data_IF_379168380603
#
_entry.id   IF_379168380603
#
_cell.length_a   1.000
_cell.length_b   1.000
_cell.length_c   1.000
_cell.angle_alpha   90.00
_cell.angle_beta   90.00
_cell.angle_gamma   90.00
#
_symmetry.space_group_name_H-M   'P 1'
#
loop_
_entity.id
_entity.type
_entity.pdbx_description
1 polymer ?
#
# COMPACT_ATOMS: atom_id res chain seq x y z
N UNK A 1 -7.94 -27.63 -7.17
CA UNK A 1 -8.02 -26.14 -7.59
C UNK A 1 -6.50 -25.71 -8.24
N UNK A 2 -6.28 -25.75 -9.45
CA UNK A 2 -4.86 -25.22 -9.98
C UNK A 2 -4.72 -24.07 -9.58
N UNK A 3 -3.56 -23.59 -9.02
CA UNK A 3 -2.95 -22.20 -8.58
C UNK A 3 -2.90 -21.55 -9.91
N UNK A 4 -3.32 -21.43 -10.89
CA UNK A 4 -3.43 -20.98 -12.14
C UNK A 4 -4.51 -19.80 -12.51
N UNK A 5 -5.71 -19.60 -11.72
CA UNK A 5 -6.87 -19.11 -11.84
C UNK A 5 -6.92 -17.99 -10.90
N UNK A 6 -5.83 -17.39 -9.91
CA UNK A 6 -5.69 -16.10 -9.06
C UNK A 6 -5.74 -14.99 -10.46
N UNK A 7 -6.58 -13.77 -10.12
CA UNK A 7 -6.19 -12.99 -11.10
C UNK A 7 -4.64 -12.67 -10.78
N UNK A 8 -3.62 -12.95 -11.54
CA UNK A 8 -2.54 -12.18 -12.17
C UNK A 8 -2.60 -10.41 -11.82
N UNK A 9 -1.97 -9.73 -10.50
CA UNK A 9 -1.87 -8.62 -10.89
C UNK A 9 -1.97 -7.88 -11.87
N UNK A 10 -3.03 -7.05 -12.68
CA UNK A 10 -2.82 -6.26 -14.10
C UNK A 10 -2.85 -4.71 -14.03
N UNK A 11 -2.86 -4.21 -12.70
CA UNK A 11 -2.17 -2.95 -11.95
C UNK A 11 -1.73 -2.48 -12.64
N UNK A 12 -1.42 -1.41 -13.02
CA UNK A 12 -0.34 -0.45 -13.46
C UNK A 12 0.70 -0.14 -12.95
N UNK A 13 0.99 0.18 -12.11
CA UNK A 13 2.33 -0.09 -11.37
C UNK A 13 2.71 -1.07 -10.34
N UNK A 14 3.91 -2.07 -11.08
CA UNK A 14 3.75 -3.70 -10.47
C UNK A 14 4.75 -2.48 -9.04
N UNK A 15 4.67 -3.41 -7.71
CA UNK A 15 5.63 -3.55 -6.62
C UNK A 15 6.53 -5.14 -6.46
N UNK A 16 7.08 -5.41 -5.91
CA UNK A 16 7.06 -6.59 -4.82
C UNK A 16 8.04 -6.34 -3.65
N UNK A 17 7.02 -5.51 -2.98
CA UNK A 17 7.53 -5.20 -1.56
C UNK A 17 6.73 -6.03 -0.53
N UNK A 18 8.00 -6.71 0.65
CA UNK A 18 7.15 -7.81 1.39
C UNK A 18 7.57 -7.30 2.84
N UNK A 19 6.45 -7.11 3.57
CA UNK A 19 6.01 -7.00 4.62
C UNK A 19 6.19 -7.96 6.05
N UNK A 20 6.81 -7.91 7.05
CA UNK A 20 7.15 -8.76 7.76
C UNK A 20 6.95 -10.14 7.38
N UNK A 21 7.79 -11.07 6.08
CA UNK A 21 7.76 -12.05 5.32
C UNK A 21 6.17 -12.45 5.46
N UNK A 22 5.27 -12.15 5.63
CA UNK A 22 3.80 -12.34 5.44
C UNK A 22 2.84 -11.50 4.51
N UNK A 23 3.01 -10.67 4.16
CA UNK A 23 2.10 -10.05 3.37
C UNK A 23 2.78 -8.99 2.33
N UNK A 24 2.82 -9.01 0.98
CA UNK A 24 3.27 -8.32 -0.26
C UNK A 24 2.32 -7.68 -0.54
N UNK A 25 3.19 -6.30 -1.39
CA UNK A 25 1.48 -5.72 -1.79
C UNK A 25 2.81 -5.91 -3.34
N UNK A 26 1.55 -6.20 -4.05
CA UNK A 26 2.45 -6.48 -5.67
C UNK A 26 2.00 -5.44 -6.55
N UNK A 27 1.45 -4.21 -5.83
CA UNK A 27 1.28 -2.87 -6.92
C UNK A 27 0.75 -2.14 -6.50
N UNK A 28 0.09 -0.88 -6.90
CA UNK A 28 -0.97 0.07 -6.78
C UNK A 28 -1.42 0.33 -8.34
N UNK A 29 -2.69 0.97 -8.08
CA UNK A 29 -3.38 2.01 -8.95
C UNK A 29 -3.33 3.32 -8.49
N UNK A 30 -3.23 4.21 -8.67
CA UNK A 30 -3.41 5.88 -8.39
C UNK A 30 -4.23 6.81 -9.43
N UNK A 31 -5.23 7.47 -9.10
CA UNK A 31 -5.30 8.49 -9.92
C UNK A 31 -5.45 10.10 -9.04
N UNK A 32 -5.62 11.05 -9.79
CA UNK A 32 -5.83 12.00 -9.24
C UNK A 32 -6.83 12.84 -9.86
N UNK A 33 -8.04 13.36 -9.40
CA UNK A 33 -9.33 13.92 -9.53
C UNK A 33 -9.91 15.44 -8.93
N UNK A 34 -9.37 16.38 -9.77
CA UNK A 34 -9.14 17.39 -8.82
C UNK A 34 -8.70 17.34 -7.99
N UNK A 35 -9.18 17.70 -6.75
CA UNK A 35 -7.68 17.67 -5.48
C UNK A 35 -8.06 16.42 -4.41
N UNK A 36 -8.62 15.09 -5.16
CA UNK A 36 -8.71 13.66 -4.59
C UNK A 36 -7.69 12.88 -4.99
N UNK A 37 -6.56 12.09 -4.53
CA UNK A 37 -5.94 11.27 -4.95
C UNK A 37 -6.53 9.96 -4.26
N UNK A 38 -7.12 9.18 -5.60
CA UNK A 38 -8.09 7.72 -5.41
C UNK A 38 -6.33 6.89 -5.22
N UNK A 39 -6.43 6.00 -4.80
CA UNK A 39 -4.93 5.09 -4.77
C UNK A 39 -5.77 3.32 -4.34
N UNK A 40 -5.72 2.26 -5.03
CA UNK A 40 -5.81 1.36 -4.94
C UNK A 40 -4.88 0.35 -4.52
N UNK A 41 -4.54 -0.13 -3.49
CA UNK A 41 -3.55 -1.35 -3.21
C UNK A 41 -3.71 -2.61 -3.69
N UNK A 42 -3.02 -3.67 -3.75
CA UNK A 42 -3.13 -5.16 -4.29
C UNK A 42 -2.31 -6.01 -3.23
N UNK A 43 -2.50 -6.67 -2.58
CA UNK A 43 -2.29 -6.78 -1.34
C UNK A 43 -2.13 -8.50 -1.58
N UNK A 44 -1.15 -9.63 -1.15
CA UNK A 44 -1.00 -11.02 -1.55
C UNK A 44 -0.53 -11.19 -0.12
N UNK A 45 -1.58 -11.96 0.69
CA UNK A 45 -0.74 -13.09 1.88
C UNK A 45 -0.05 -14.03 1.04
N UNK A 46 1.74 -13.92 1.31
CA UNK A 46 2.49 -15.40 1.43
C UNK A 46 2.88 -16.20 2.16
N UNK A 47 2.47 -15.90 3.75
CA UNK A 47 2.07 -16.73 4.45
C UNK A 47 1.12 -16.10 5.25
N UNK A 48 -0.23 -16.86 5.90
CA UNK A 48 -0.92 -17.14 7.09
C UNK A 48 -0.50 -15.72 7.66
N UNK A 49 -1.49 -14.57 7.71
CA UNK A 49 -1.51 -13.88 9.18
C UNK A 49 -1.82 -13.88 9.79
N UNK A 50 -1.75 -13.90 11.22
CA UNK A 50 -1.88 -14.41 12.67
C UNK A 50 -2.84 -13.21 12.93
N UNK A 51 -2.74 -11.71 12.59
CA UNK A 51 -3.91 -10.92 13.37
C UNK A 51 -4.14 -10.06 11.65
N UNK A 52 -5.12 -8.87 12.19
CA UNK A 52 -5.44 -7.43 11.28
C UNK A 52 -4.44 -6.77 11.47
N UNK A 53 -4.08 -6.21 10.39
CA UNK A 53 -3.30 -5.17 9.65
C UNK A 53 -3.92 -3.77 9.32
N UNK A 54 -3.75 -2.66 9.54
CA UNK A 54 -4.03 -1.53 8.74
C UNK A 54 -3.35 -1.13 7.55
N UNK A 55 -3.56 -0.87 6.54
CA UNK A 55 -2.35 -0.11 5.66
C UNK A 55 -2.98 1.52 5.63
N UNK A 56 -1.67 2.17 5.86
CA UNK A 56 -1.91 3.36 6.07
C UNK A 56 -1.23 4.12 4.66
N UNK A 57 -1.63 5.49 4.38
CA UNK A 57 -0.92 6.02 3.12
C UNK A 57 -0.73 7.61 3.56
N UNK A 58 0.75 7.78 3.66
CA UNK A 58 0.92 9.19 3.85
C UNK A 58 1.63 10.05 2.66
N UNK A 59 0.63 10.94 2.71
CA UNK A 59 0.89 12.07 0.88
C UNK A 59 1.90 13.41 2.03
N UNK A 60 2.89 13.41 1.25
CA UNK A 60 4.19 14.00 2.06
C UNK A 60 4.33 15.21 0.91
N UNK A 61 4.57 16.32 1.67
CA UNK A 61 5.00 17.64 0.41
C UNK A 61 6.43 17.41 0.28
N UNK A 62 7.07 18.29 -0.68
CA UNK A 62 7.82 18.13 -1.20
C UNK A 62 9.42 18.70 0.20
N UNK A 63 8.92 19.25 0.87
CA UNK A 63 9.66 19.93 2.16
C UNK A 63 9.58 18.60 3.30
N UNK A 64 8.59 17.12 3.13
CA UNK A 64 8.60 16.20 3.79
C UNK A 64 7.57 16.26 4.92
N UNK A 65 6.79 17.35 4.99
CA UNK A 65 5.52 17.77 5.95
C UNK A 65 4.43 16.61 5.25
N UNK A 66 3.79 16.04 6.56
CA UNK A 66 2.12 15.25 6.30
C UNK A 66 1.30 16.11 5.51
N UNK A 67 0.84 15.79 4.37
CA UNK A 67 -0.27 16.80 3.70
C UNK A 67 -1.18 16.08 4.09
N UNK A 68 -1.66 14.68 4.20
CA UNK A 68 -3.05 14.37 3.96
C UNK A 68 -2.35 12.52 4.49
N UNK A 69 -3.29 11.86 4.76
CA UNK A 69 -2.78 10.67 5.21
C UNK A 69 -4.75 9.34 5.18
N UNK A 70 -4.41 8.78 4.75
CA UNK A 70 -5.63 7.26 4.83
C UNK A 70 -5.01 6.40 5.67
N UNK A 71 -5.93 5.54 6.70
CA UNK A 71 -5.58 4.20 7.13
C UNK A 71 -7.28 3.27 6.66
N UNK A 72 -6.52 2.59 6.19
CA UNK A 72 -8.05 1.75 5.82
C UNK A 72 -7.25 0.16 5.48
N UNK A 73 -7.66 -0.84 6.84
CA UNK A 73 -7.70 -1.80 6.78
C UNK A 73 -7.62 -2.93 5.04
N UNK A 74 -7.00 -3.56 4.49
CA UNK A 74 -7.09 -4.67 3.10
C UNK A 74 -8.23 -5.26 3.60
N UNK A 75 -8.81 -5.44 2.34
CA UNK A 75 -10.24 -5.85 2.43
C UNK A 75 -11.64 -4.90 2.94
N UNK A 76 -11.39 -3.53 2.81
CA UNK A 76 -12.08 -2.76 3.61
C UNK A 76 -12.61 -2.77 5.32
N UNK A 77 -11.90 -3.35 5.60
CA UNK A 77 -12.34 -3.94 7.10
C UNK A 77 -13.24 -5.30 6.94
N UNK A 78 -13.67 -5.31 6.32
CA UNK A 78 -14.73 -6.56 5.64
C UNK A 78 -13.97 -8.18 5.60
N UNK A 79 -12.80 -8.28 5.03
CA UNK A 79 -12.01 -9.21 4.73
C UNK A 79 -10.74 -9.42 5.51
N UNK A 80 -10.57 -8.91 7.00
CA UNK A 80 -9.54 -8.54 8.22
C UNK A 80 -7.94 -9.79 7.51
N UNK A 81 -7.00 -9.55 7.60
CA UNK A 81 -5.69 -10.07 7.02
C UNK A 81 -5.68 -10.94 7.99
N UNK A 82 -5.76 -11.53 9.33
CA UNK A 82 -6.28 -12.96 10.05
C UNK A 82 -7.25 -13.52 9.37
N UNK A 83 -7.99 -13.62 8.10
CA UNK A 83 -8.76 -14.63 7.79
C UNK A 83 -8.14 -14.91 6.55
N UNK A 84 -6.97 -14.36 6.15
CA UNK A 84 -6.33 -14.68 4.74
C UNK A 84 -5.54 -15.71 4.55
N UNK A 85 -5.64 -16.51 3.53
CA UNK A 85 -4.90 -17.98 3.50
C UNK A 85 -3.57 -17.59 2.73
N UNK A 86 -2.68 -18.14 2.37
CA UNK A 86 -1.10 -18.25 1.93
C UNK A 86 -1.98 -17.92 0.22
N UNK A 87 -1.67 -16.62 -0.36
CA UNK A 87 -1.72 -16.20 -1.67
C UNK A 87 -3.12 -15.71 -2.05
N UNK A 88 -3.50 -15.92 -1.28
CA UNK A 88 -5.16 -14.72 -1.29
C UNK A 88 -4.54 -13.27 -1.58
N UNK A 89 -5.26 -12.46 -2.89
CA UNK A 89 -4.97 -11.40 -3.03
C UNK A 89 -6.00 -10.66 -2.77
N UNK A 90 -6.14 -9.40 -2.00
CA UNK A 90 -7.02 -8.69 -1.88
C UNK A 90 -6.28 -6.99 -1.69
N UNK A 91 -7.37 -6.19 -2.23
CA UNK A 91 -7.31 -4.65 -2.51
C UNK A 91 -7.73 -4.06 -0.89
N UNK A 92 -7.27 -2.81 -1.03
CA UNK A 92 -7.30 -1.68 -0.06
C UNK A 92 -7.70 -0.48 -0.82
N UNK A 93 -8.53 0.37 -0.69
CA UNK A 93 -8.73 1.26 -1.53
C UNK A 93 -8.93 2.84 -0.81
N UNK A 94 -7.95 3.82 -0.96
CA UNK A 94 -7.76 4.88 -0.28
C UNK A 94 -7.97 6.16 -1.11
N UNK A 95 -8.32 7.38 -0.23
CA UNK A 95 -8.84 8.54 -0.47
C UNK A 95 -8.30 9.45 0.31
N UNK A 96 -7.11 10.06 -0.29
CA UNK A 96 -6.36 11.40 -0.08
C UNK A 96 -6.69 12.56 -0.24
N UNK A 97 -7.34 13.60 0.49
CA UNK A 97 -7.29 15.18 0.17
C UNK A 97 -5.86 15.17 -0.84
N UNK A 98 -5.71 15.75 -1.65
CA UNK A 98 -4.87 16.38 -2.61
C UNK A 98 -4.48 17.37 -2.93
N UNK A 99 -3.41 18.58 -2.66
CA UNK A 99 -3.24 19.95 -3.29
C UNK A 99 -3.02 19.76 -5.00
N UNK A 100 -3.95 20.48 -5.51
CA UNK A 100 -4.28 20.93 -6.85
C UNK A 100 -2.63 20.48 -7.74
N UNK A 101 -1.26 21.06 -6.98
CA UNK A 101 -0.17 20.58 -7.35
C UNK A 101 0.95 19.46 -7.23
N UNK A 102 0.22 18.60 -6.65
CA UNK A 102 0.29 17.05 -6.52
C UNK A 102 1.33 16.65 -7.39
N UNK A 103 0.92 16.46 -8.48
CA UNK A 103 1.65 15.89 -9.79
C UNK A 103 2.52 17.08 -10.60
N UNK A 104 2.28 18.34 -10.21
CA UNK A 104 3.62 19.56 -10.53
C UNK A 104 4.55 19.32 -9.97
N UNK A 105 4.90 18.96 -8.68
CA UNK A 105 5.82 18.68 -7.49
C UNK A 105 5.86 17.46 -7.18
N UNK A 106 7.11 17.94 -6.58
CA UNK A 106 7.72 16.56 -6.00
C UNK A 106 7.13 15.46 -4.68
N UNK A 107 5.91 15.94 -4.48
CA UNK A 107 4.77 14.94 -3.66
C UNK A 107 5.38 13.42 -3.73
N UNK A 108 5.55 13.07 -2.24
CA UNK A 108 5.46 11.69 -2.11
C UNK A 108 4.53 10.78 -1.20
N UNK A 109 3.91 9.53 -1.35
CA UNK A 109 3.49 8.54 -0.65
C UNK A 109 4.34 7.57 0.05
N UNK A 110 3.83 7.85 1.37
CA UNK A 110 4.47 6.58 1.57
C UNK A 110 3.16 5.50 2.37
N UNK A 111 3.27 4.38 1.72
CA UNK A 111 2.93 2.62 1.56
C UNK A 111 3.23 1.96 2.83
N UNK A 112 2.45 1.77 4.28
CA UNK A 112 2.63 0.85 5.01
C UNK A 112 2.33 0.48 5.89
N UNK A 113 2.03 -1.09 6.64
CA UNK A 113 1.08 -1.47 7.19
C UNK A 113 1.44 -1.11 8.99
N UNK A 114 0.46 -1.72 9.36
CA UNK A 114 0.75 -1.52 10.65
C UNK A 114 -0.52 -1.91 11.48
N UNK A 115 -0.13 -2.86 13.10
CA UNK A 115 -1.03 -2.96 13.98
C UNK A 115 -2.11 -2.16 14.61
N UNK A 116 -3.24 -2.45 14.57
CA UNK A 116 -3.77 -1.63 14.87
C UNK A 116 -4.16 -1.41 16.88
N UNK A 117 -3.59 -2.42 16.94
CA UNK A 117 -3.79 -2.93 18.49
C UNK A 117 -2.56 -1.85 19.40
N UNK A 118 -1.24 -2.10 18.49
CA UNK A 118 -0.25 -1.28 19.35
C UNK A 118 0.46 -0.12 18.24
N UNK A 119 -0.03 0.55 16.78
CA UNK A 119 0.32 1.41 16.07
C UNK A 119 1.91 1.07 15.85
N UNK A 120 2.18 -0.39 16.06
CA UNK A 120 3.81 -0.86 15.33
C UNK A 120 3.52 -0.67 14.14
N UNK A 121 4.24 -0.27 13.36
CA UNK A 121 4.56 -0.39 12.07
C UNK A 121 5.39 -1.71 11.47
N UNK A 122 4.78 -2.68 10.41
CA UNK A 122 5.69 -3.61 10.06
C UNK A 122 6.60 -3.55 9.07
N UNK A 123 8.39 -3.96 9.37
CA UNK A 123 9.21 -3.57 8.50
C UNK A 123 8.81 -4.22 7.36
N UNK A 124 9.50 -3.27 5.89
CA UNK A 124 9.31 -4.00 4.72
C UNK A 124 10.80 -3.60 4.44
N UNK A 125 10.85 -4.78 3.22
CA UNK A 125 12.13 -5.37 2.12
C UNK A 125 11.51 -4.83 0.57
N UNK A 126 12.61 -4.33 -0.01
CA UNK A 126 11.69 -4.19 -1.65
C UNK A 126 12.08 -5.68 -2.07
N UNK A 127 11.97 -5.71 -3.51
CA UNK A 127 12.29 -6.57 -4.99
C UNK A 127 13.61 -7.38 -4.40
N UNK A 128 14.57 -6.77 -3.68
CA UNK A 128 15.90 -6.79 -3.62
C UNK A 128 16.17 -8.15 -2.27
N UNK A 129 15.17 -7.60 -1.55
CA UNK A 129 15.17 -7.57 0.01
C UNK A 129 15.67 -6.65 0.76
N UNK A 130 15.67 -5.64 -0.18
CA UNK A 130 16.36 -4.38 1.07
C UNK A 130 15.64 -3.66 1.98
N UNK A 131 16.36 -3.65 2.91
CA UNK A 131 15.22 -3.04 4.50
C UNK A 131 14.62 -1.82 4.01
N UNK A 132 13.65 -0.96 3.96
CA UNK A 132 13.35 0.23 3.69
C UNK A 132 13.12 1.11 4.86
N UNK A 133 13.08 2.69 4.94
CA UNK A 133 12.90 3.27 5.87
C UNK A 133 12.03 3.94 6.16
N UNK A 134 11.92 3.88 7.83
CA UNK A 134 10.53 4.39 7.81
C UNK A 134 9.09 3.22 8.25
N UNK A 135 9.79 1.77 8.29
CA UNK A 135 8.44 0.77 7.55
C UNK A 135 7.64 1.10 6.71
N UNK A 136 7.89 1.32 5.62
CA UNK A 136 6.95 1.86 4.18
C UNK A 136 8.05 1.91 2.86
N UNK A 137 7.08 1.54 1.93
CA UNK A 137 7.76 2.21 0.77
C UNK A 137 7.39 3.44 0.25
N UNK A 138 8.13 4.62 -0.47
CA UNK A 138 8.10 5.36 -0.75
C UNK A 138 7.88 5.45 -2.23
N UNK A 139 6.79 6.40 -2.84
CA UNK A 139 6.92 6.84 -4.48
C UNK A 139 6.14 7.86 -4.22
N UNK A 140 7.02 8.41 -5.44
CA UNK A 140 7.43 9.66 -5.76
C UNK A 140 5.92 9.82 -6.94
N UNK A 141 5.30 11.03 -6.65
CA UNK A 141 3.88 11.46 -7.18
C UNK A 141 4.99 12.01 -8.64
N UNK A 142 4.67 11.71 -9.63
CA UNK A 142 5.23 11.98 -11.22
C UNK A 142 4.26 11.84 -11.87
N UNK A 143 3.87 12.49 -12.86
CA UNK A 143 3.70 12.79 -14.36
C UNK A 143 4.35 11.14 -15.06
N UNK A 144 3.61 10.14 -14.85
CA UNK A 144 4.10 8.89 -15.78
C UNK A 144 4.19 9.16 -17.51
N UNK A 145 5.26 9.87 -17.95
CA UNK A 145 5.36 10.36 -19.22
C UNK A 145 5.19 9.03 -20.37
#
# INVERSE_FOLDING_TARGET
VEPEQWPVYAGSHKMDATFNDQLRLLGYDAKIEANRLEVTLYWQAIAAPDQPYTAFLHLLSPAGELVAQSDVPPGQGIFPTSAWQPGDVVLSQHQLDAPADTIANDYTILIGLYRPIDGVRLPVTDAKGMPQSNDAIEIKMMNDE
#
